data_IF_188180657722
#
_entry.id   IF_188180657722
#
_cell.length_a   1.000
_cell.length_b   1.000
_cell.length_c   1.000
_cell.angle_alpha   90.00
_cell.angle_beta   90.00
_cell.angle_gamma   90.00
#
_symmetry.space_group_name_H-M   'P 1'
#
loop_
_entity.id
_entity.type
_entity.pdbx_description
1 polymer ?
#
# COMPACT_ATOMS: atom_id res chain seq x y z
N UNK A 1 -18.92 -0.54 -19.47
CA UNK A 1 -18.81 -0.42 -18.70
C UNK A 1 -18.03 1.23 -18.34
N UNK A 2 -18.59 2.39 -17.70
CA UNK A 2 -17.96 3.46 -17.70
C UNK A 2 -16.73 3.68 -16.86
N UNK A 3 -15.51 3.92 -17.34
CA UNK A 3 -14.77 4.59 -16.57
C UNK A 3 -14.89 5.41 -15.67
N UNK A 4 -13.98 5.81 -15.12
CA UNK A 4 -14.00 6.56 -13.53
C UNK A 4 -12.61 7.50 -13.53
N UNK A 5 -12.63 8.55 -14.86
CA UNK A 5 -11.04 9.25 -15.03
C UNK A 5 -11.01 10.78 -13.50
N UNK A 6 -10.14 10.93 -14.11
CA UNK A 6 -9.73 12.36 -13.48
C UNK A 6 -10.53 13.56 -14.75
N UNK A 7 -10.48 14.47 -13.95
CA UNK A 7 -11.83 15.64 -15.20
C UNK A 7 -10.65 16.04 -16.17
N UNK A 8 -11.30 16.24 -17.50
CA UNK A 8 -11.14 16.47 -18.57
C UNK A 8 -10.00 14.88 -19.41
N UNK A 9 -9.96 13.84 -18.66
CA UNK A 9 -9.19 12.59 -19.36
C UNK A 9 -10.62 11.94 -19.90
N UNK A 10 -10.07 11.17 -21.05
CA UNK A 10 -10.91 10.17 -21.89
C UNK A 10 -10.27 8.83 -22.29
N UNK A 11 -11.02 7.32 -21.69
CA UNK A 11 -10.52 6.19 -21.97
C UNK A 11 -9.88 6.03 -23.03
N UNK A 12 -9.11 7.27 -24.08
CA UNK A 12 -9.01 6.83 -25.07
C UNK A 12 -7.05 7.64 -24.52
N UNK A 13 -6.96 8.18 -23.71
CA UNK A 13 -5.89 9.15 -22.98
C UNK A 13 -5.07 8.40 -22.32
N UNK A 14 -5.54 6.85 -21.80
CA UNK A 14 -5.05 6.25 -20.67
C UNK A 14 -4.13 5.13 -21.81
N UNK A 15 -2.82 4.98 -21.00
CA UNK A 15 -1.80 4.52 -21.73
C UNK A 15 -1.74 2.84 -21.36
N UNK A 16 -2.61 2.88 -20.10
CA UNK A 16 -2.46 1.39 -19.95
C UNK A 16 -3.67 1.13 -18.62
N UNK A 17 -3.88 0.12 -18.62
CA UNK A 17 -4.74 -0.50 -17.70
C UNK A 17 -4.48 -1.53 -16.71
N UNK A 18 -4.05 -1.30 -15.74
CA UNK A 18 -3.59 -2.19 -14.48
C UNK A 18 -4.60 -2.91 -13.74
N UNK A 19 -4.66 -4.23 -13.41
CA UNK A 19 -5.71 -4.77 -12.80
C UNK A 19 -4.95 -5.09 -11.41
N UNK A 20 -5.89 -4.64 -9.92
CA UNK A 20 -5.56 -4.60 -9.07
C UNK A 20 -7.17 -4.76 -7.85
N UNK A 21 -6.93 -4.87 -7.14
CA UNK A 21 -7.95 -5.19 -6.09
C UNK A 21 -8.48 -3.79 -4.87
N UNK A 22 -9.45 -3.47 -4.77
CA UNK A 22 -9.92 -2.66 -3.45
C UNK A 22 -9.14 -3.03 -2.38
N UNK A 23 -8.54 -1.66 -1.46
CA UNK A 23 -8.22 -2.28 -0.57
C UNK A 23 -9.17 -0.83 0.71
N UNK A 24 -10.37 -0.51 0.34
CA UNK A 24 -10.73 0.68 1.17
C UNK A 24 -12.08 -0.03 2.30
N UNK A 25 -12.03 -1.45 1.35
CA UNK A 25 -12.83 -1.89 2.20
C UNK A 25 -12.88 -3.94 2.34
N UNK A 26 -13.16 -4.90 2.95
CA UNK A 26 -13.08 -5.83 2.79
C UNK A 26 -13.69 -6.89 1.79
N UNK A 27 -14.41 -6.29 1.36
CA UNK A 27 -14.71 -7.07 -0.28
C UNK A 27 -13.97 -8.04 -1.00
N UNK A 28 -12.58 -7.28 -1.28
CA UNK A 28 -11.62 -7.47 -2.44
C UNK A 28 -12.39 -6.90 -3.55
N UNK A 29 -13.06 -5.80 -3.87
CA UNK A 29 -13.50 -5.76 -5.52
C UNK A 29 -12.39 -5.63 -6.12
N UNK A 30 -12.29 -6.19 -7.36
CA UNK A 30 -11.83 -5.95 -8.61
C UNK A 30 -12.11 -5.06 -9.15
N UNK A 31 -11.12 -4.46 -9.96
CA UNK A 31 -11.07 -2.49 -10.83
C UNK A 31 -9.65 -2.91 -11.24
N UNK A 32 -9.79 -2.35 -12.60
CA UNK A 32 -8.68 -1.84 -13.24
C UNK A 32 -8.11 -0.15 -12.88
N UNK A 33 -6.73 0.09 -12.52
CA UNK A 33 -6.32 1.38 -12.61
C UNK A 33 -6.15 1.36 -13.83
N UNK A 34 -6.54 2.90 -14.54
CA UNK A 34 -5.72 3.82 -15.38
C UNK A 34 -4.44 4.14 -15.29
N UNK A 35 -3.64 4.30 -15.71
CA UNK A 35 -2.27 5.15 -15.85
C UNK A 35 -2.10 5.60 -16.66
N UNK A 36 -1.84 7.27 -16.49
CA UNK A 36 -1.59 8.24 -17.84
C UNK A 36 -0.27 8.87 -17.20
N UNK A 37 0.59 9.13 -17.96
CA UNK A 37 1.70 9.89 -17.87
C UNK A 37 2.28 9.50 -16.36
N UNK A 38 2.64 8.45 -16.24
CA UNK A 38 3.04 7.52 -15.13
C UNK A 38 2.13 7.41 -13.22
N UNK A 39 0.99 7.95 -13.92
CA UNK A 39 0.25 8.25 -12.46
C UNK A 39 -0.69 7.65 -12.57
N UNK A 40 -1.68 7.60 -11.36
CA UNK A 40 -2.79 6.81 -11.44
C UNK A 40 -4.30 7.99 -11.45
N UNK A 41 -4.50 7.94 -12.43
CA UNK A 41 -5.64 8.99 -13.70
C UNK A 41 -6.89 8.47 -13.78
N UNK A 42 -7.40 7.21 -12.68
CA UNK A 42 -8.86 6.82 -12.43
C UNK A 42 -9.05 5.33 -12.27
N UNK A 43 -10.13 4.76 -12.49
CA UNK A 43 -10.97 3.25 -12.13
C UNK A 43 -11.67 2.81 -12.87
N UNK A 44 -12.22 1.89 -12.84
CA UNK A 44 -12.74 1.05 -13.74
C UNK A 44 -13.12 -0.31 -13.47
N UNK A 45 -14.47 -0.12 -12.99
CA UNK A 45 -15.14 -2.13 -12.84
C UNK A 45 -14.72 -3.36 -13.67
N UNK A 46 -14.84 -4.45 -13.37
CA UNK A 46 -13.63 -5.67 -13.82
C UNK A 46 -14.86 -6.32 -14.06
N UNK A 47 -15.73 -6.56 -14.97
CA UNK A 47 -17.17 -7.30 -15.24
C UNK A 47 -16.93 -9.08 -15.09
N UNK A 48 -15.16 -9.16 -15.49
CA UNK A 48 -15.22 -10.62 -15.42
C UNK A 48 -14.73 -11.29 -14.06
N UNK A 49 -14.79 -10.29 -12.84
CA UNK A 49 -14.79 -10.50 -11.61
C UNK A 49 -15.59 -11.06 -10.98
N UNK A 50 -15.72 -12.15 -10.19
CA UNK A 50 -16.99 -12.94 -9.42
C UNK A 50 -17.39 -12.19 -8.53
N UNK A 51 -16.20 -11.11 -7.60
CA UNK A 51 -16.88 -10.88 -6.48
C UNK A 51 -18.04 -9.39 -6.32
N UNK A 52 -17.22 -8.65 -7.50
CA UNK A 52 -18.11 -7.30 -7.40
C UNK A 52 -18.68 -7.28 -9.10
N UNK A 53 -18.39 -7.88 -10.16
CA UNK A 53 -18.77 -8.26 -10.97
C UNK A 53 -19.22 -6.93 -12.09
N UNK A 54 -18.00 -6.31 -11.71
CA UNK A 54 -17.41 -4.86 -11.94
C UNK A 54 -18.94 -3.81 -11.70
N UNK A 55 -19.17 -3.95 -10.22
CA UNK A 55 -19.89 -3.02 -9.27
C UNK A 55 -19.00 -2.11 -8.76
N UNK A 56 -18.67 -1.01 -8.75
CA UNK A 56 -17.80 0.15 -8.34
C UNK A 56 -18.55 0.78 -7.19
N UNK A 57 -17.83 0.61 -5.58
CA UNK A 57 -18.69 2.02 -4.84
C UNK A 57 -17.74 3.09 -4.70
N UNK A 58 -18.27 4.19 -4.14
CA UNK A 58 -17.41 5.23 -3.86
C UNK A 58 -16.54 5.56 -3.21
N UNK A 59 -15.73 4.46 -2.37
CA UNK A 59 -14.53 4.61 -1.89
C UNK A 59 -13.30 4.01 -3.38
N UNK A 60 -13.91 2.55 -4.19
CA UNK A 60 -13.37 2.68 -4.89
C UNK A 60 -13.13 3.48 -6.19
N UNK A 61 -14.05 4.40 -6.44
CA UNK A 61 -13.85 5.23 -7.76
C UNK A 61 -12.95 6.56 -7.08
N UNK A 62 -13.18 7.16 -5.52
CA UNK A 62 -12.57 8.23 -5.47
C UNK A 62 -11.04 7.64 -5.12
N UNK A 63 -11.05 6.85 -4.50
CA UNK A 63 -9.66 6.21 -3.35
C UNK A 63 -8.64 6.82 -4.58
N UNK A 64 -8.27 7.11 -5.74
CA UNK A 64 -6.95 8.10 -5.88
C UNK A 64 -6.74 8.73 -5.73
N UNK A 65 -7.35 10.00 -5.20
CA UNK A 65 -7.35 11.29 -4.50
C UNK A 65 -6.81 11.27 -3.51
N UNK A 66 -6.33 10.23 -2.75
CA UNK A 66 -5.10 10.16 -1.36
C UNK A 66 -3.96 9.68 -2.03
N UNK A 67 -4.01 9.02 -2.64
CA UNK A 67 -2.83 8.30 -3.71
C UNK A 67 -1.73 9.95 -4.32
N UNK A 68 -2.86 10.87 -4.56
CA UNK A 68 -1.98 12.16 -5.17
C UNK A 68 -2.73 13.42 -4.13
N UNK A 69 -3.07 13.02 -2.70
CA UNK A 69 -3.12 13.83 -2.12
C UNK A 69 -1.72 15.26 -1.69
N UNK A 70 -1.79 16.68 -1.58
CA UNK A 70 -0.49 17.18 -2.23
C UNK A 70 -0.27 17.29 -0.49
N UNK A 71 -0.67 16.67 0.44
CA UNK A 71 0.07 16.45 2.20
C UNK A 71 0.41 15.21 2.15
N UNK A 72 0.65 14.64 1.78
CA UNK A 72 0.88 12.97 1.67
C UNK A 72 2.27 13.20 1.72
N UNK A 73 2.72 12.63 2.78
CA UNK A 73 4.07 12.31 3.41
C UNK A 73 5.02 11.38 2.15
N UNK A 74 5.94 12.13 1.69
CA UNK A 74 7.35 11.99 0.87
C UNK A 74 8.54 11.29 1.23
N UNK A 75 8.50 11.64 2.36
CA UNK A 75 9.53 11.04 3.33
C UNK A 75 9.63 10.35 4.83
N UNK A 76 10.34 9.84 5.18
CA UNK A 76 9.55 9.33 6.92
C UNK A 76 9.87 10.52 7.73
N UNK A 77 9.41 10.87 8.61
CA UNK A 77 8.89 11.59 9.82
C UNK A 77 9.46 10.86 11.17
N UNK A 78 10.37 11.23 11.93
CA UNK A 78 10.68 10.89 13.03
C UNK A 78 10.61 12.01 14.16
N UNK A 79 10.48 11.62 15.15
CA UNK A 79 9.74 12.55 16.32
C UNK A 79 11.37 12.89 17.08
N UNK A 80 11.72 14.07 17.36
CA UNK A 80 12.53 14.93 18.08
C UNK A 80 12.40 16.06 18.78
N UNK A 81 12.44 15.88 20.16
CA UNK A 81 12.27 16.78 21.42
C UNK A 81 10.52 17.17 20.95
N UNK A 82 9.55 15.58 20.67
CA UNK A 82 8.41 15.90 20.24
C UNK A 82 7.62 16.38 19.49
N UNK A 83 8.40 16.73 17.77
CA UNK A 83 8.44 17.31 16.67
C UNK A 83 8.10 16.60 15.64
N UNK A 84 7.88 16.27 14.73
CA UNK A 84 8.03 15.66 13.30
C UNK A 84 9.11 16.41 12.56
N UNK A 85 10.37 15.39 12.26
CA UNK A 85 11.14 15.94 11.45
C UNK A 85 11.55 14.73 10.34
N UNK A 86 11.80 15.60 9.25
CA UNK A 86 12.23 14.49 7.78
C UNK A 86 13.43 13.91 8.53
N UNK A 87 13.37 12.42 7.75
CA UNK A 87 14.81 11.47 8.45
C UNK A 87 14.60 10.48 6.89
N UNK A 88 15.81 10.20 6.57
CA UNK A 88 16.46 9.33 5.49
C UNK A 88 15.43 8.14 5.97
N UNK A 89 15.33 7.36 4.87
CA UNK A 89 15.02 5.39 5.41
C UNK A 89 15.79 4.98 6.20
N UNK A 90 16.96 4.91 5.89
CA UNK A 90 17.98 4.05 7.19
C UNK A 90 17.97 4.79 8.53
N UNK A 91 17.79 6.18 8.73
CA UNK A 91 17.76 6.65 10.03
C UNK A 91 16.00 5.97 10.51
N UNK A 92 15.49 6.38 9.99
CA UNK A 92 14.07 6.20 10.47
C UNK A 92 13.84 4.63 10.71
N UNK A 93 14.67 3.33 9.95
CA UNK A 93 14.35 1.91 10.13
C UNK A 93 15.67 1.54 11.48
N UNK A 94 16.55 2.92 11.41
CA UNK A 94 17.77 2.16 12.63
C UNK A 94 16.93 2.81 13.87
N UNK A 95 15.79 3.88 14.01
CA UNK A 95 15.10 3.77 15.30
C UNK A 95 14.10 2.93 15.44
N UNK A 96 13.39 2.20 14.20
CA UNK A 96 12.67 0.98 14.66
C UNK A 96 13.37 0.16 15.50
N UNK A 97 13.93 -0.41 14.62
CA UNK A 97 14.95 -1.51 14.91
C UNK A 97 15.51 -1.66 16.49
N UNK A 98 16.14 -0.41 16.38
CA UNK A 98 17.11 -0.41 17.99
C UNK A 98 16.52 -0.45 19.65
N UNK A 99 14.44 -0.09 19.11
CA UNK A 99 13.74 0.33 20.02
C UNK A 99 12.81 -0.95 20.14
N UNK A 100 12.93 -2.12 19.12
CA UNK A 100 12.43 -3.16 19.20
C UNK A 100 13.38 -4.30 18.11
N UNK A 101 14.25 -4.39 19.49
CA UNK A 101 15.45 -5.66 18.81
C UNK A 101 15.19 -7.40 18.84
N UNK A 102 14.46 -7.56 19.27
CA UNK A 102 14.09 -8.55 19.73
C UNK A 102 12.33 -8.77 18.86
N UNK A 103 11.72 -8.33 18.12
CA UNK A 103 11.05 -8.08 17.15
C UNK A 103 11.24 -8.21 15.62
N UNK A 104 12.31 -7.86 15.64
CA UNK A 104 12.61 -7.53 13.73
C UNK A 104 13.33 -8.95 13.79
N UNK A 105 13.91 -9.47 14.65
CA UNK A 105 14.57 -10.76 14.78
C UNK A 105 13.60 -11.51 15.53
N UNK A 106 12.62 -12.22 15.15
CA UNK A 106 12.03 -13.32 15.33
C UNK A 106 12.88 -14.97 15.23
N UNK A 107 13.24 -14.87 15.68
CA UNK A 107 14.05 -16.15 15.87
C UNK A 107 13.82 -17.03 14.65
N UNK A 108 14.15 -17.44 13.33
CA UNK A 108 14.43 -18.49 12.49
C UNK A 108 15.02 -19.77 13.48
N UNK A 109 14.82 -20.00 14.75
CA UNK A 109 14.79 -21.07 15.18
C UNK A 109 14.59 -22.70 14.68
N UNK A 110 14.77 -22.78 13.04
CA UNK A 110 14.99 -23.58 13.12
C UNK A 110 16.06 -25.01 13.64
N UNK A 111 15.27 -25.65 14.35
CA UNK A 111 15.67 -26.81 15.24
C UNK A 111 17.82 -26.85 15.29
N UNK A 112 18.22 -26.66 16.12
CA UNK A 112 19.04 -27.22 16.71
C UNK A 112 18.90 -27.95 18.31
N UNK A 113 18.56 -29.26 18.51
CA UNK A 113 18.78 -30.19 19.58
C UNK A 113 19.79 -30.06 20.01
N UNK A 114 19.84 -28.68 21.32
CA UNK A 114 21.32 -28.68 22.02
C UNK A 114 20.71 -29.59 23.50
N UNK A 115 21.46 -30.32 23.72
CA UNK A 115 21.32 -31.45 24.75
C UNK A 115 21.53 -30.61 26.32
N UNK A 116 20.73 -30.45 26.89
CA UNK A 116 20.92 -29.77 28.32
C UNK A 116 22.30 -30.58 29.07
N UNK A 117 23.30 -30.39 29.50
CA UNK A 117 24.08 -30.67 30.55
C UNK A 117 23.09 -31.35 31.73
N UNK A 118 23.42 -32.30 32.06
CA UNK A 118 22.94 -32.91 33.48
C UNK A 118 23.89 -31.51 34.44
N UNK A 119 23.51 -31.26 35.24
CA UNK A 119 24.05 -30.97 36.71
C UNK A 119 24.29 -32.13 37.07
N UNK A 120 25.11 -31.97 38.51
CA UNK A 120 25.74 -32.70 39.90
C UNK A 120 24.37 -32.73 40.29
#
# INVERSE_FOLDING_TARGET
MAAFLEPGLREQDVDRWMQSASLLHSNGDGLGIAVEDGRVAGVRGRAAGRVNRGRLGPKDLYGRQAGNAPDRLRRPLVREHGRPVEASWDTAMERVTRRAPGWCCWPTSGTSTGSRPASP
#
